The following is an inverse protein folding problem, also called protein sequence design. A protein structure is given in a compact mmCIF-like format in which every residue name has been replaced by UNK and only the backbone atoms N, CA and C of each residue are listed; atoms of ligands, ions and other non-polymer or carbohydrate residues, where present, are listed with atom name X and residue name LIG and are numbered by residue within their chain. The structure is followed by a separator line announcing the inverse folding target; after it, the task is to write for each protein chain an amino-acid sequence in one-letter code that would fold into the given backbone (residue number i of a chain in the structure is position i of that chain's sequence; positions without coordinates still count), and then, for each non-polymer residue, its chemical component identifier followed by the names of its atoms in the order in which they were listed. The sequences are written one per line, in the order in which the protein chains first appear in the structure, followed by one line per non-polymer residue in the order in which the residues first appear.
data_IF_883004495494
#
_entry.id   IF_883004495494
#
_cell.length_a   1.000
_cell.length_b   1.000
_cell.length_c   1.000
_cell.angle_alpha   90.00
_cell.angle_beta   90.00
_cell.angle_gamma   90.00
#
_symmetry.space_group_name_H-M   'P 1'
#
loop_
_entity.id
_entity.type
_entity.pdbx_description
1 polymer ?
#
# COMPACT_ATOMS: atom_id res chain seq x y z
N UNK A 1 -2.65 33.45 19.74
CA UNK A 1 -2.11 33.28 18.33
C UNK A 1 -2.82 32.57 17.53
N UNK A 2 -3.76 32.78 16.23
CA UNK A 2 -4.31 32.22 15.32
C UNK A 2 -3.52 31.40 14.71
N UNK A 3 -3.56 29.89 15.39
CA UNK A 3 -2.78 29.23 14.25
C UNK A 3 -3.24 29.56 12.55
N UNK A 4 -2.27 29.67 11.77
CA UNK A 4 -2.32 29.66 10.74
C UNK A 4 -3.18 28.19 9.60
N UNK A 5 -4.14 27.92 8.99
CA UNK A 5 -4.56 26.83 8.67
C UNK A 5 -3.58 26.28 7.74
N UNK A 6 -2.94 24.75 8.96
CA UNK A 6 -2.37 23.98 7.92
C UNK A 6 -2.61 23.59 6.54
N UNK A 7 -2.52 23.84 5.37
CA UNK A 7 -2.60 23.49 4.15
C UNK A 7 -2.51 21.78 4.19
N UNK A 8 -3.53 21.19 3.69
CA UNK A 8 -3.73 19.91 3.50
C UNK A 8 -2.97 18.92 3.36
N UNK A 9 -2.52 18.13 3.67
CA UNK A 9 -1.03 17.61 3.69
C UNK A 9 -1.14 17.02 2.01
N UNK A 10 -0.47 17.10 1.16
CA UNK A 10 -0.58 16.74 -0.03
C UNK A 10 -0.02 15.14 -0.73
N UNK A 11 -0.49 14.18 -1.07
CA UNK A 11 0.14 13.23 -1.44
C UNK A 11 -0.02 12.50 -2.65
N UNK A 12 0.68 12.15 -3.73
CA UNK A 12 0.59 11.79 -5.08
C UNK A 12 0.64 10.65 -4.56
N UNK A 13 0.15 9.45 -5.53
CA UNK A 13 0.10 8.57 -5.70
C UNK A 13 0.64 7.84 -7.10
N UNK A 14 1.57 7.08 -7.75
CA UNK A 14 1.65 6.59 -8.95
C UNK A 14 1.30 4.76 -8.86
N UNK A 15 0.15 4.58 -9.14
CA UNK A 15 0.11 3.12 -8.95
C UNK A 15 -1.15 2.69 -9.23
N UNK A 16 -1.98 1.57 -8.87
CA UNK A 16 -2.90 0.68 -9.62
C UNK A 16 -4.38 1.02 -9.38
N UNK A 17 -5.09 0.46 -9.87
CA UNK A 17 -6.33 0.61 -9.88
C UNK A 17 -7.03 -1.10 -10.66
N UNK A 18 -7.47 -1.83 -9.35
CA UNK A 18 -7.69 -3.10 -9.98
C UNK A 18 -9.15 -3.19 -9.06
N UNK A 19 -10.41 -3.88 -10.03
CA UNK A 19 -11.45 -4.50 -9.88
C UNK A 19 -11.46 -5.66 -8.98
N UNK A 20 -11.82 -6.04 -8.07
CA UNK A 20 -12.43 -7.67 -7.27
C UNK A 20 -13.63 -8.28 -7.42
N UNK A 21 -13.17 -9.10 -8.08
CA UNK A 21 -14.75 -9.84 -8.16
C UNK A 21 -14.60 -10.86 -7.54
N UNK A 22 -15.19 -10.78 -6.15
CA UNK A 22 -15.07 -11.84 -5.09
C UNK A 22 -16.00 -13.07 -5.53
N UNK A 23 -16.02 -14.20 -5.52
CA UNK A 23 -16.54 -15.63 -6.14
C UNK A 23 -16.44 -16.71 -4.70
N UNK A 24 -17.41 -16.68 -4.53
CA UNK A 24 -17.45 -17.60 -2.94
C UNK A 24 -18.17 -19.33 -4.07
N UNK A 25 -16.70 -20.31 -4.11
CA UNK A 25 -16.98 -21.48 -4.47
C UNK A 25 -17.18 -22.22 -3.69
N UNK A 26 -17.77 -23.36 -3.87
CA UNK A 26 -18.09 -24.70 -2.57
C UNK A 26 -16.81 -25.21 -2.54
N UNK A 27 -15.25 -25.41 -3.99
CA UNK A 27 -14.29 -25.99 -3.89
C UNK A 27 -13.89 -24.90 -4.77
N UNK A 28 -12.30 -25.17 -4.62
CA UNK A 28 -11.58 -24.71 -5.96
C UNK A 28 -11.93 -25.47 -6.91
N UNK A 29 -11.76 -24.86 -8.51
CA UNK A 29 -12.30 -25.68 -9.45
C UNK A 29 -11.20 -26.73 -10.05
N UNK A 30 -11.41 -27.76 -10.25
CA UNK A 30 -10.89 -29.09 -10.71
C UNK A 30 -10.62 -28.44 -12.60
N UNK A 31 -9.27 -29.19 -12.70
CA UNK A 31 -9.58 -29.49 -14.44
C UNK A 31 -10.69 -29.80 -15.42
N UNK A 32 -11.00 -29.11 -15.66
CA UNK A 32 -12.53 -29.61 -16.92
C UNK A 32 -13.62 -29.69 -15.96
N UNK A 33 -13.67 -29.29 -15.13
CA UNK A 33 -15.06 -28.37 -13.97
C UNK A 33 -15.75 -27.34 -14.62
N UNK A 34 -16.91 -27.59 -14.87
CA UNK A 34 -18.04 -26.35 -14.86
C UNK A 34 -18.48 -26.43 -13.38
N UNK A 35 -18.60 -25.50 -12.83
CA UNK A 35 -19.10 -24.77 -11.12
C UNK A 35 -19.72 -24.00 -11.44
N UNK A 36 -20.86 -24.12 -10.54
CA UNK A 36 -22.08 -23.24 -10.16
C UNK A 36 -21.86 -22.58 -9.00
N UNK A 37 -21.99 -21.27 -9.08
CA UNK A 37 -21.84 -20.15 -7.98
C UNK A 37 -23.15 -19.54 -7.77
N UNK A 38 -23.03 -19.22 -6.27
CA UNK A 38 -24.23 -18.45 -5.56
C UNK A 38 -24.44 -17.19 -5.62
N UNK A 39 -23.12 -16.79 -6.57
CA UNK A 39 -22.92 -14.75 -6.86
C UNK A 39 -21.51 -14.49 -6.46
N UNK A 40 -21.62 -13.32 -6.80
CA UNK A 40 -19.92 -13.07 -6.65
C UNK A 40 -20.40 -11.45 -5.82
N UNK A 41 -19.09 -11.07 -5.21
CA UNK A 41 -18.95 -9.37 -4.66
C UNK A 41 -18.34 -8.20 -5.54
N UNK A 42 -18.35 -7.25 -6.05
CA UNK A 42 -17.46 -6.05 -6.55
C UNK A 42 -17.21 -5.27 -5.90
N UNK A 43 -15.64 -5.18 -5.67
CA UNK A 43 -15.21 -4.45 -4.85
C UNK A 43 -14.11 -3.12 -5.46
N UNK A 44 -13.86 -2.42 -5.55
CA UNK A 44 -12.67 -1.03 -6.39
C UNK A 44 -11.83 -1.42 -5.33
N UNK A 45 -10.30 -1.84 -6.10
CA UNK A 45 -9.48 -2.11 -4.95
C UNK A 45 -8.48 -1.67 -5.86
N UNK A 46 -7.31 -2.40 -6.18
CA UNK A 46 -6.02 -2.05 -6.53
C UNK A 46 -4.70 -1.84 -5.02
N UNK A 47 -3.71 -1.62 -5.05
CA UNK A 47 -2.79 -1.06 -3.99
C UNK A 47 -2.62 0.22 -4.18
N UNK A 48 -2.72 0.98 -5.45
CA UNK A 48 -2.67 2.35 -5.52
C UNK A 48 -3.99 3.18 -5.48
N UNK A 49 -4.91 2.42 -5.87
CA UNK A 49 -6.17 3.26 -5.38
C UNK A 49 -6.93 3.13 -3.90
N UNK A 50 -5.93 1.46 -3.32
CA UNK A 50 -6.26 1.86 -1.62
C UNK A 50 -5.84 3.21 -0.91
N UNK A 51 -4.50 3.13 -1.29
CA UNK A 51 -3.38 3.86 -1.07
C UNK A 51 -3.94 5.51 -0.55
N UNK A 52 -4.45 5.57 -2.10
CA UNK A 52 -5.14 7.21 -2.41
C UNK A 52 -6.28 7.46 -1.49
N UNK A 53 -7.62 6.38 -1.18
CA UNK A 53 -8.71 6.87 -0.90
C UNK A 53 -8.53 6.60 0.43
N UNK A 54 -7.26 5.78 1.23
CA UNK A 54 -7.01 5.96 2.53
C UNK A 54 -6.28 7.17 2.85
N UNK A 55 -5.42 7.99 2.13
CA UNK A 55 -4.51 8.86 2.41
C UNK A 55 -6.11 10.10 2.75
N UNK A 56 -6.43 10.30 1.56
CA UNK A 56 -7.58 11.46 1.35
C UNK A 56 -8.82 11.35 2.43
N UNK A 57 -9.13 10.11 2.97
CA UNK A 57 -9.93 9.62 4.06
C UNK A 57 -9.15 10.14 5.42
N UNK A 58 -7.97 9.61 5.64
CA UNK A 58 -6.68 10.53 6.21
C UNK A 58 -6.89 12.60 6.17
N UNK A 59 -7.38 12.91 5.36
CA UNK A 59 -7.21 14.28 5.33
C UNK A 59 -6.41 14.93 4.43
N UNK A 60 -5.55 14.08 3.77
CA UNK A 60 -4.85 14.22 2.64
C UNK A 60 -5.90 14.98 1.52
N UNK A 61 -4.61 16.10 0.40
CA UNK A 61 -5.10 16.36 -0.73
C UNK A 61 -4.14 15.18 -1.71
N UNK A 62 -4.79 14.12 -2.31
CA UNK A 62 -4.41 13.40 -3.15
C UNK A 62 -4.86 13.64 -4.34
N UNK A 63 -3.41 13.19 -5.13
CA UNK A 63 -3.17 13.02 -6.91
C UNK A 63 -2.71 11.61 -7.13
N UNK A 64 -3.61 10.96 -7.68
CA UNK A 64 -3.65 9.90 -9.01
C UNK A 64 -3.64 9.65 -9.70
N UNK A 65 -2.21 8.67 -9.88
CA UNK A 65 -1.51 8.55 -11.44
C UNK A 65 -1.56 7.22 -11.44
N UNK A 66 -2.03 6.91 -12.52
CA UNK A 66 -2.53 5.59 -12.75
C UNK A 66 -3.29 5.40 -14.42
N UNK A 67 -4.18 3.62 -14.48
CA UNK A 67 -4.56 3.62 -15.52
C UNK A 67 -5.50 2.80 -15.38
N UNK A 68 -6.86 2.74 -16.29
CA UNK A 68 -7.59 2.39 -16.32
C UNK A 68 -8.03 1.83 -18.10
N UNK A 69 -9.09 0.44 -18.41
CA UNK A 69 -9.77 0.68 -19.59
C UNK A 69 -11.02 1.49 -19.89
N UNK A 70 -10.85 1.74 -21.19
CA UNK A 70 -12.06 2.96 -21.58
C UNK A 70 -13.27 1.27 -21.86
N UNK A 71 -14.01 1.34 -20.21
CA UNK A 71 -14.61 -0.16 -19.94
C UNK A 71 -15.51 0.89 -18.94
N UNK A 72 -17.14 0.13 -18.58
CA UNK A 72 -17.47 0.35 -17.82
C UNK A 72 -16.93 0.15 -16.39
N UNK A 73 -15.30 -0.73 -15.89
CA UNK A 73 -15.39 -0.50 -14.72
C UNK A 73 -13.96 0.63 -14.44
N UNK A 74 -13.24 1.34 -15.66
CA UNK A 74 -12.77 2.11 -15.89
C UNK A 74 -13.78 3.25 -15.12
N UNK A 75 -14.59 3.33 -15.73
CA UNK A 75 -16.12 4.24 -15.59
C UNK A 75 -16.27 4.30 -13.72
N UNK A 76 -16.28 3.11 -13.05
CA UNK A 76 -16.18 3.15 -12.16
C UNK A 76 -15.31 3.91 -11.39
N UNK A 77 -14.26 3.36 -11.91
CA UNK A 77 -12.90 3.81 -10.65
C UNK A 77 -12.94 5.37 -10.86
N UNK A 78 -13.24 6.16 -11.83
CA UNK A 78 -13.32 7.92 -12.45
C UNK A 78 -14.31 8.21 -11.43
N UNK A 79 -15.67 7.55 -11.17
CA UNK A 79 -16.26 8.24 -10.48
C UNK A 79 -16.23 8.00 -8.79
N UNK A 80 -16.14 6.63 -8.39
CA UNK A 80 -15.02 6.91 -6.73
C UNK A 80 -13.81 7.84 -6.80
N UNK A 81 -13.18 8.20 -7.67
CA UNK A 81 -12.15 8.90 -7.35
C UNK A 81 -12.68 10.89 -7.01
N UNK A 82 -13.66 11.06 -7.69
CA UNK A 82 -14.58 11.91 -7.75
C UNK A 82 -15.55 12.32 -6.71
N UNK A 83 -16.26 11.22 -6.47
CA UNK A 83 -16.66 10.97 -5.17
C UNK A 83 -15.87 11.28 -3.88
N UNK A 84 -14.44 10.89 -3.84
CA UNK A 84 -13.95 11.18 -2.93
C UNK A 84 -12.59 11.89 -3.07
N UNK A 85 -13.48 12.74 -4.23
CA UNK A 85 -12.63 14.40 -4.16
C UNK A 85 -10.98 13.75 -4.47
N UNK A 86 -10.90 13.06 -5.01
CA UNK A 86 -9.13 12.67 -5.24
C UNK A 86 -8.71 13.54 -6.83
N UNK A 87 -8.05 14.03 -6.97
CA UNK A 87 -7.49 14.33 -8.31
C UNK A 87 -7.03 13.24 -9.14
N UNK A 88 -8.08 13.17 -10.42
CA UNK A 88 -7.94 12.20 -11.39
C UNK A 88 -7.49 12.06 -12.55
N UNK A 89 -7.21 13.68 -13.04
CA UNK A 89 -6.77 14.36 -14.79
C UNK A 89 -5.46 13.53 -14.93
N UNK A 90 -4.61 12.82 -14.19
CA UNK A 90 -3.38 12.07 -14.53
C UNK A 90 -3.98 10.24 -14.41
N UNK A 91 -5.39 9.95 -14.74
CA UNK A 91 -5.65 8.90 -14.92
C UNK A 91 -5.84 8.39 -16.44
N UNK A 92 -4.88 7.68 -17.32
CA UNK A 92 -5.34 7.49 -18.36
C UNK A 92 -5.93 6.18 -18.79
N UNK A 93 -6.83 6.47 -19.80
CA UNK A 93 -8.08 5.42 -20.43
C UNK A 93 -7.05 4.37 -21.81
N UNK A 94 -6.94 3.51 -21.55
CA UNK A 94 -6.62 2.71 -22.84
C UNK A 94 -7.83 1.67 -23.15
N UNK A 95 -7.91 2.09 -25.00
CA UNK A 95 -9.08 2.03 -25.88
C UNK A 95 -8.56 0.65 -26.15
N UNK A 96 -7.19 -0.23 -26.40
CA UNK A 96 -6.96 -1.35 -26.70
C UNK A 96 -6.90 -2.82 -25.96
N UNK A 97 -7.38 -2.36 -24.30
CA UNK A 97 -7.11 -3.07 -23.05
C UNK A 97 -8.02 -2.94 -21.79
N UNK A 98 -8.63 -3.92 -21.62
CA UNK A 98 -9.88 -3.76 -20.43
C UNK A 98 -9.08 -3.18 -18.85
N UNK A 99 -9.90 -2.77 -17.51
CA UNK A 99 -9.29 -2.31 -16.84
C UNK A 99 -9.36 -3.88 -16.20
N UNK A 100 -8.19 -3.35 -15.26
CA UNK A 100 -7.47 -4.62 -14.73
C UNK A 100 -8.17 -5.15 -13.62
N UNK A 101 -8.50 -6.57 -13.08
CA UNK A 101 -9.35 -7.27 -12.59
C UNK A 101 -8.36 -8.09 -11.72
N UNK A 102 -8.77 -8.57 -10.45
CA UNK A 102 -8.90 -9.67 -9.78
C UNK A 102 -10.16 -10.71 -9.10
N UNK A 103 -9.63 -11.73 -9.38
CA UNK A 103 -10.90 -12.84 -9.13
C UNK A 103 -10.82 -13.48 -8.03
N UNK A 104 -10.70 -13.35 -6.96
CA UNK A 104 -10.69 -14.07 -5.68
C UNK A 104 -11.39 -15.17 -4.99
N UNK A 105 -11.54 -16.35 -5.34
CA UNK A 105 -12.49 -17.54 -5.06
C UNK A 105 -12.32 -17.91 -4.08
N UNK A 106 -13.29 -17.72 -3.00
CA UNK A 106 -13.17 -17.88 -1.71
C UNK A 106 -14.01 -19.60 -1.72
N UNK A 107 -13.73 -20.43 -0.62
CA UNK A 107 -14.34 -21.85 -0.23
C UNK A 107 -15.02 -21.65 1.11
N UNK A 108 -15.48 -22.43 1.60
CA UNK A 108 -17.02 -22.60 2.57
C UNK A 108 -15.82 -22.21 3.97
N UNK A 109 -14.27 -23.17 3.92
CA UNK A 109 -13.07 -23.07 4.92
C UNK A 109 -12.60 -21.51 4.91
N UNK A 110 -12.90 -20.38 4.10
CA UNK A 110 -12.16 -18.97 4.34
C UNK A 110 -10.98 -18.98 3.69
N UNK A 111 -10.73 -20.57 2.61
CA UNK A 111 -9.37 -20.45 1.85
C UNK A 111 -9.44 -19.39 0.65
N UNK A 112 -8.64 -18.58 0.58
CA UNK A 112 -8.51 -17.85 -0.93
C UNK A 112 -7.51 -18.26 -2.01
N UNK A 113 -8.01 -18.37 -3.15
CA UNK A 113 -6.55 -18.33 -4.34
C UNK A 113 -7.58 -16.92 -5.36
N UNK A 114 -6.62 -16.05 -5.83
CA UNK A 114 -6.54 -14.94 -6.78
C UNK A 114 -6.24 -15.31 -7.71
N UNK A 115 -7.29 -15.11 -9.08
CA UNK A 115 -6.76 -15.17 -10.68
C UNK A 115 -6.24 -13.50 -10.69
N UNK A 116 -5.04 -12.90 -10.59
CA UNK A 116 -4.77 -11.71 -11.29
C UNK A 116 -4.83 -11.42 -12.78
N UNK A 117 -5.72 -10.36 -13.18
CA UNK A 117 -5.40 -10.10 -14.77
C UNK A 117 -5.32 -8.54 -14.80
N UNK A 118 -4.05 -8.08 -15.08
CA UNK A 118 -3.18 -7.09 -14.77
C UNK A 118 -3.64 -5.51 -15.70
N UNK A 119 -3.68 -6.15 -17.37
CA UNK A 119 -4.67 -5.35 -17.88
C UNK A 119 -3.97 -4.24 -17.81
N UNK A 120 -4.99 -3.11 -17.90
CA UNK A 120 -4.50 -1.90 -17.88
C UNK A 120 -3.54 -1.02 -17.13
N UNK A 121 -3.31 -1.83 -15.85
CA UNK A 121 -1.92 -1.57 -15.08
C UNK A 121 -0.40 -1.84 -15.85
N UNK A 122 -0.08 -2.78 -16.52
CA UNK A 122 0.58 -3.31 -17.23
C UNK A 122 1.25 -2.09 -18.55
N UNK A 123 0.16 -0.96 -18.13
CA UNK A 123 0.47 0.14 -19.95
C UNK A 123 1.03 1.03 -19.12
N UNK A 124 1.09 1.42 -18.11
CA UNK A 124 1.45 2.76 -16.95
C UNK A 124 3.05 3.05 -17.19
N UNK A 125 3.54 3.59 -18.20
CA UNK A 125 4.80 4.67 -18.65
C UNK A 125 5.09 5.92 -18.14
N UNK A 126 6.03 5.61 -17.86
CA UNK A 126 7.11 7.02 -17.64
C UNK A 126 6.04 8.16 -18.01
N UNK A 127 6.34 8.17 -19.36
CA UNK A 127 5.53 9.17 -20.39
C UNK A 127 4.10 9.43 -19.88
N UNK A 128 3.30 8.40 -18.90
CA UNK A 128 2.04 8.79 -18.18
C UNK A 128 2.22 9.29 -17.11
N UNK A 129 3.14 9.39 -15.99
CA UNK A 129 3.88 9.95 -15.26
C UNK A 129 4.22 11.40 -15.24
N UNK A 130 4.92 11.71 -16.40
CA UNK A 130 5.60 12.77 -16.91
C UNK A 130 4.66 13.79 -16.94
N UNK A 131 3.20 13.92 -17.36
CA UNK A 131 2.40 15.43 -17.44
C UNK A 131 2.32 15.63 -15.67
N UNK A 132 2.11 14.70 -14.59
CA UNK A 132 2.13 14.78 -13.06
C UNK A 132 3.29 15.41 -12.46
N UNK A 133 4.57 15.58 -13.30
CA UNK A 133 5.62 15.99 -12.81
C UNK A 133 5.54 17.50 -11.47
N UNK A 134 5.09 18.35 -11.64
CA UNK A 134 4.47 19.44 -11.31
C UNK A 134 3.99 19.20 -9.69
N UNK A 135 2.94 18.28 -9.78
CA UNK A 135 1.90 17.66 -8.65
C UNK A 135 2.82 16.69 -7.85
N UNK A 136 4.10 16.16 -8.60
CA UNK A 136 5.31 15.16 -7.68
C UNK A 136 6.40 16.56 -7.08
N UNK A 137 6.28 17.14 -7.65
CA UNK A 137 7.49 17.70 -7.66
C UNK A 137 6.89 19.07 -6.63
N UNK A 138 5.72 19.09 -6.49
CA UNK A 138 4.66 19.87 -4.98
C UNK A 138 4.16 18.92 -3.98
N UNK A 139 4.13 17.66 -4.49
CA UNK A 139 3.61 16.89 -3.25
C UNK A 139 4.96 16.87 -1.93
N UNK A 140 4.30 16.32 -0.77
CA UNK A 140 5.16 16.00 0.24
C UNK A 140 5.98 14.41 0.44
N UNK A 141 4.50 13.91 0.29
CA UNK A 141 5.10 12.08 -0.29
C UNK A 141 4.44 11.73 -1.99
N UNK A 142 5.37 11.05 -2.47
CA UNK A 142 4.83 10.17 -3.30
C UNK A 142 4.91 8.87 -2.43
N UNK A 143 3.97 8.02 -2.87
CA UNK A 143 3.23 6.67 -2.78
C UNK A 143 3.58 5.85 -3.90
N UNK A 144 4.25 4.35 -3.59
CA UNK A 144 4.72 3.34 -4.96
C UNK A 144 4.29 2.37 -4.49
N UNK A 145 4.09 1.18 -5.13
CA UNK A 145 3.61 -0.34 -4.88
C UNK A 145 3.99 -0.73 -6.72
N UNK A 146 3.95 -2.29 -6.67
CA UNK A 146 4.60 -2.92 -7.54
C UNK A 146 3.50 -3.77 -8.38
N UNK A 147 2.39 -3.13 -8.43
CA UNK A 147 1.02 -3.83 -9.80
C UNK A 147 0.93 -3.02 -10.62
N UNK A 148 2.44 -1.81 -11.21
CA UNK A 148 2.47 -1.30 -12.68
C UNK A 148 3.54 -1.29 -12.52
N UNK A 149 4.42 -1.08 -14.01
CA UNK A 149 5.55 -1.40 -14.18
C UNK A 149 6.37 -0.50 -13.39
N UNK A 150 7.95 -1.44 -13.17
CA UNK A 150 8.79 -0.60 -12.12
C UNK A 150 9.33 0.68 -12.81
N UNK A 151 9.42 1.21 -14.25
CA UNK A 151 9.62 2.31 -14.78
C UNK A 151 9.24 3.62 -14.49
N UNK A 152 7.79 3.41 -14.77
CA UNK A 152 6.85 4.20 -14.49
C UNK A 152 6.94 4.37 -13.08
N UNK A 153 6.86 3.58 -12.06
CA UNK A 153 7.40 3.73 -10.32
C UNK A 153 8.53 4.77 -10.27
N UNK A 154 9.47 4.24 -10.73
CA UNK A 154 10.45 4.92 -10.62
C UNK A 154 11.63 6.03 -11.27
N UNK A 155 10.68 6.48 -12.28
CA UNK A 155 10.28 7.94 -13.28
C UNK A 155 9.68 8.70 -12.23
N UNK A 156 8.52 8.28 -11.41
CA UNK A 156 7.58 9.61 -10.40
C UNK A 156 8.54 9.95 -9.41
N UNK A 157 9.52 8.41 -8.72
CA UNK A 157 10.83 8.58 -7.69
C UNK A 157 11.62 9.47 -8.29
N UNK A 158 12.08 9.28 -9.18
CA UNK A 158 13.41 10.46 -9.19
C UNK A 158 13.01 11.86 -9.48
N UNK A 159 11.94 12.22 -10.47
CA UNK A 159 10.75 13.63 -9.95
C UNK A 159 10.69 14.40 -8.50
N UNK A 160 10.01 13.42 -7.81
CA UNK A 160 10.36 13.29 -5.96
C UNK A 160 11.25 13.81 -5.56
N UNK A 161 12.17 13.11 -5.67
CA UNK A 161 13.17 13.05 -5.26
C UNK A 161 14.47 14.40 -5.40
N UNK A 162 14.10 14.41 -6.70
CA UNK A 162 14.69 16.26 -7.25
C UNK A 162 13.69 17.30 -6.67
N UNK A 163 12.79 17.35 -6.21
CA UNK A 163 11.87 18.20 -5.52
C UNK A 163 11.63 18.32 -3.99
N UNK A 164 12.62 17.16 -3.63
CA UNK A 164 12.80 17.21 -1.98
C UNK A 164 11.59 16.03 -1.46
N UNK A 165 10.65 15.62 -2.25
CA UNK A 165 9.49 15.10 -1.40
C UNK A 165 9.99 13.14 -1.33
N UNK A 166 9.08 13.03 -0.02
CA UNK A 166 9.84 11.45 0.62
C UNK A 166 8.52 10.52 0.02
N UNK A 167 9.90 9.54 -0.65
CA UNK A 167 9.10 8.30 -1.05
C UNK A 167 8.80 7.25 -0.47
N UNK A 168 7.74 6.66 -0.83
CA UNK A 168 7.73 5.55 0.58
C UNK A 168 7.01 4.80 -0.72
N UNK A 169 7.75 3.53 -1.31
CA UNK A 169 7.39 2.32 -1.81
C UNK A 169 6.98 1.18 -1.20
N UNK A 170 5.46 0.70 -1.03
CA UNK A 170 5.22 -0.78 -0.86
C UNK A 170 5.67 -1.78 -1.52
N UNK A 171 6.83 -2.72 -1.33
CA UNK A 171 6.92 -3.50 -2.67
C UNK A 171 5.92 -4.87 -2.43
N UNK A 172 4.79 -4.71 -2.53
CA UNK A 172 3.85 -5.28 -2.56
C UNK A 172 3.26 -5.02 -4.02
N UNK A 173 3.15 -6.98 -4.93
CA UNK A 173 3.92 -7.76 -4.53
C UNK A 173 5.21 -7.88 -4.40
N UNK A 174 5.98 -8.93 -3.99
CA UNK A 174 7.69 -8.75 -3.77
C UNK A 174 7.73 -9.70 -4.76
N UNK A 175 7.71 -9.53 -6.22
CA UNK A 175 8.23 -10.62 -7.34
C UNK A 175 9.35 -9.48 -8.23
N UNK A 176 9.99 -9.33 -7.95
CA UNK A 176 11.13 -8.34 -7.97
C UNK A 176 12.22 -8.42 -7.08
N UNK A 177 13.89 -8.08 -7.74
CA UNK A 177 14.59 -8.70 -6.86
C UNK A 177 15.14 -6.68 -5.82
N UNK A 178 15.60 -6.79 -4.84
CA UNK A 178 15.56 -6.20 -4.04
C UNK A 178 16.46 -5.07 -4.90
N UNK A 179 17.65 -5.05 -4.97
CA UNK A 179 18.33 -4.71 -6.44
C UNK A 179 18.13 -3.51 -7.71
N UNK A 180 16.78 -4.14 -7.92
CA UNK A 180 15.66 -3.68 -9.20
C UNK A 180 14.97 -2.32 -8.68
N UNK A 181 14.54 -2.88 -7.49
CA UNK A 181 13.74 -1.36 -6.08
C UNK A 181 14.70 -0.69 -5.52
N UNK A 182 15.65 -0.55 -5.49
CA UNK A 182 16.72 0.33 -4.94
C UNK A 182 17.68 0.41 -5.68
N UNK A 183 18.00 0.56 -7.04
CA UNK A 183 18.56 0.94 -8.14
C UNK A 183 18.67 2.40 -7.70
N UNK A 184 19.73 3.32 -7.91
CA UNK A 184 20.26 4.83 -7.89
C UNK A 184 19.62 5.60 -8.95
N UNK A 185 18.78 6.75 -8.70
CA UNK A 185 18.76 7.70 -9.45
C UNK A 185 19.87 8.51 -10.39
N UNK A 186 19.66 8.85 -11.67
CA UNK A 186 20.43 9.56 -12.59
C UNK A 186 21.51 9.96 -11.87
N UNK A 187 21.48 10.46 -10.67
CA UNK A 187 23.13 11.23 -9.67
C UNK A 187 23.33 10.22 -9.01
N UNK A 188 23.06 8.86 -9.51
CA UNK A 188 24.16 8.04 -8.23
C UNK A 188 23.18 7.95 -6.88
N UNK A 189 22.23 8.52 -6.54
CA UNK A 189 21.74 8.64 -4.78
C UNK A 189 20.49 7.57 -5.17
N UNK A 190 20.22 7.37 -3.93
CA UNK A 190 18.96 6.21 -3.89
C UNK A 190 17.93 7.16 -4.03
N UNK A 191 16.82 6.86 -4.26
CA UNK A 191 15.49 7.36 -4.56
C UNK A 191 14.44 7.07 -3.71
N UNK A 192 14.58 6.00 -2.93
CA UNK A 192 13.67 5.25 -1.84
C UNK A 192 13.65 5.59 -0.76
N UNK A 193 13.04 6.49 -0.09
CA UNK A 193 12.95 7.01 1.41
C UNK A 193 12.49 5.89 2.63
N UNK A 194 11.52 5.69 2.29
CA UNK A 194 11.03 4.06 3.00
C UNK A 194 10.32 3.26 2.39
N UNK A 195 10.64 1.94 2.80
CA UNK A 195 10.23 0.10 2.48
C UNK A 195 8.83 0.47 3.67
N UNK A 196 7.91 -0.45 3.37
CA UNK A 196 6.73 -0.41 4.12
C UNK A 196 6.45 -1.99 3.57
N UNK A 197 7.27 -3.22 3.73
CA UNK A 197 7.13 -4.80 3.69
C UNK A 197 6.08 -5.55 4.06
N UNK A 198 5.25 -6.04 4.57
CA UNK A 198 4.97 -6.73 5.34
C UNK A 198 6.22 -7.90 5.40
N UNK A 199 5.92 -9.04 6.67
CA UNK A 199 6.37 -10.27 7.02
C UNK A 199 7.07 -11.51 5.57
N UNK A 200 6.24 -11.44 4.96
CA UNK A 200 6.71 -12.51 3.77
C UNK A 200 7.32 -11.11 2.89
N UNK A 201 7.04 -10.27 2.57
CA UNK A 201 7.81 -9.28 1.39
C UNK A 201 8.96 -9.09 2.06
N UNK A 202 8.91 -8.75 2.95
CA UNK A 202 10.31 -8.60 4.14
C UNK A 202 11.39 -10.23 3.86
N UNK A 203 11.03 -10.99 3.83
CA UNK A 203 11.56 -12.41 3.99
C UNK A 203 12.09 -12.73 2.60
N UNK A 204 11.01 -12.66 1.28
CA UNK A 204 11.83 -12.41 0.19
C UNK A 204 12.97 -11.46 -0.91
N UNK A 205 12.48 -10.20 0.01
CA UNK A 205 13.92 -9.60 -0.47
C UNK A 205 15.11 -9.29 0.47
N UNK A 206 14.93 -10.24 1.79
CA UNK A 206 16.20 -10.44 2.37
C UNK A 206 16.83 -11.45 1.85
N UNK A 207 15.75 -12.12 1.17
CA UNK A 207 17.11 -13.53 1.09
C UNK A 207 16.32 -14.48 1.89
N UNK A 208 15.67 -14.37 2.40
CA UNK A 208 15.27 -15.45 4.07
C UNK A 208 14.72 -16.53 3.58
N UNK A 209 14.83 -17.46 4.46
CA UNK A 209 13.46 -18.41 4.45
C UNK A 209 11.96 -18.09 4.47
N UNK A 210 10.83 -18.93 3.78
CA UNK A 210 9.74 -18.63 3.93
C UNK A 210 8.83 -19.14 5.34
N UNK A 211 8.49 -17.83 6.06
CA UNK A 211 7.73 -18.36 7.26
C UNK A 211 8.78 -18.00 8.25
N UNK A 212 10.21 -17.96 8.11
CA UNK A 212 11.11 -17.92 9.31
C UNK A 212 11.09 -16.70 10.20
N UNK A 213 10.23 -15.79 9.81
CA UNK A 213 10.03 -14.47 10.91
C UNK A 213 9.14 -15.15 11.72
N UNK A 214 7.96 -15.94 11.27
CA UNK A 214 7.13 -16.63 12.12
C UNK A 214 7.20 -17.73 12.94
N UNK A 215 8.08 -18.22 12.41
CA UNK A 215 9.05 -19.23 12.97
C UNK A 215 9.47 -18.88 13.83
N UNK A 216 10.29 -17.67 14.09
CA UNK A 216 11.15 -16.98 15.30
C UNK A 216 10.31 -16.40 16.11
N UNK A 217 8.88 -15.92 15.79
CA UNK A 217 7.94 -15.13 16.53
C UNK A 217 7.52 -16.32 17.42
N UNK A 218 7.35 -17.82 16.82
CA UNK A 218 6.63 -18.57 17.88
C UNK A 218 7.37 -19.23 18.66
N UNK A 219 9.09 -19.12 19.07
CA UNK A 219 9.79 -19.69 20.18
C UNK A 219 10.19 -18.41 20.63
N UNK A 220 9.89 -17.17 20.55
CA UNK A 220 9.72 -15.63 21.62
C UNK A 220 9.48 -14.82 20.65
N UNK A 221 9.53 -13.83 21.16
CA UNK A 221 8.83 -12.37 21.05
C UNK A 221 10.14 -11.73 20.60
N UNK A 222 11.11 -11.80 20.90
CA UNK A 222 12.75 -11.30 21.17
C UNK A 222 13.58 -12.13 19.71
N UNK A 223 13.06 -13.61 20.10
CA UNK A 223 13.26 -13.91 18.40
C UNK A 223 12.98 -13.58 17.00
N UNK A 224 11.71 -13.09 17.37
CA UNK A 224 11.06 -12.96 15.76
C UNK A 224 11.51 -10.93 15.68
N UNK A 225 11.19 -10.42 16.77
CA UNK A 225 11.84 -9.15 16.50
C UNK A 225 13.43 -8.92 15.95
N UNK A 226 14.50 -10.02 16.67
CA UNK A 226 15.72 -10.06 16.04
C UNK A 226 16.01 -10.68 14.30
N UNK A 227 14.56 -11.59 14.31
CA UNK A 227 14.85 -11.89 12.53
C UNK A 227 14.06 -10.78 11.96
N UNK A 228 12.71 -9.79 12.36
CA UNK A 228 12.37 -8.65 11.39
C UNK A 228 13.64 -7.58 11.34
N UNK A 229 14.87 -7.46 12.51
CA UNK A 229 15.78 -6.53 12.17
C UNK A 229 16.81 -6.39 11.51
N UNK A 230 16.65 -8.09 11.53
CA UNK A 230 18.21 -8.97 10.51
C UNK A 230 17.58 -8.13 8.77
N UNK A 231 16.32 -8.61 8.61
CA UNK A 231 15.77 -8.63 7.30
C UNK A 231 15.70 -7.25 6.84
N UNK A 232 15.59 -6.43 7.59
CA UNK A 232 15.16 -4.64 7.63
C UNK A 232 16.83 -4.26 7.60
N UNK A 233 17.97 -4.61 8.20
CA UNK A 233 18.91 -4.41 7.94
C UNK A 233 19.75 -5.13 6.47
N UNK A 234 19.25 -5.62 6.10
CA UNK A 234 19.63 -6.26 4.62
C UNK A 234 18.93 -5.10 3.65
N UNK A 235 17.65 -4.96 4.43
CA UNK A 235 17.11 -4.26 2.30
C UNK A 235 17.96 -2.69 2.16
N UNK A 236 18.01 -2.21 4.20
CA UNK A 236 18.52 -0.84 4.20
C UNK A 236 19.85 -0.75 3.57
N UNK A 237 20.47 -1.86 3.79
CA UNK A 237 22.02 -1.96 3.12
C UNK A 237 22.10 -2.08 1.53
N UNK A 238 20.99 -2.52 1.35
CA UNK A 238 20.38 -1.90 -0.39
C UNK A 238 20.75 -0.60 -1.04
N UNK A 239 20.37 0.18 0.04
CA UNK A 239 20.73 1.84 -0.54
C UNK A 239 18.96 2.31 -0.09
N UNK A 240 18.52 2.42 0.86
CA UNK A 240 17.47 3.50 1.08
C UNK A 240 18.07 4.33 1.81
N UNK A 241 17.33 5.73 1.74
CA UNK A 241 17.60 6.87 1.98
C UNK A 241 17.45 7.19 3.73
N UNK A 242 16.04 6.53 4.19
CA UNK A 242 15.63 6.21 5.92
C UNK A 242 15.68 5.18 6.85
N UNK A 243 14.85 4.44 5.96
CA UNK A 243 14.26 2.90 6.58
C UNK A 243 13.63 1.78 6.30
N UNK A 244 13.20 0.99 6.88
CA UNK A 244 11.86 0.12 6.74
C UNK A 244 11.03 -0.07 7.63
N UNK A 245 10.06 0.16 7.45
CA UNK A 245 8.71 -0.14 8.53
C UNK A 245 8.07 -1.48 8.04
N UNK A 246 8.47 -2.59 8.73
CA UNK A 246 7.67 -3.73 8.53
C UNK A 246 6.54 -3.96 9.62
N UNK A 247 5.10 -4.11 8.87
CA UNK A 247 4.06 -4.63 9.19
C UNK A 247 4.17 -6.21 9.57
N UNK A 248 3.55 -6.27 11.10
CA UNK A 248 3.45 -7.57 11.25
C UNK A 248 2.27 -7.83 11.97
N UNK A 249 1.02 -7.67 11.67
CA UNK A 249 -0.76 -7.85 10.99
C UNK A 249 -0.94 -7.53 12.94
N UNK A 250 -0.99 -8.25 13.37
CA UNK A 250 -1.80 -7.78 14.63
C UNK A 250 -0.75 -7.22 16.09
N UNK A 251 0.28 -7.92 15.46
CA UNK A 251 1.81 -7.75 16.21
C UNK A 251 2.06 -6.22 16.08
N UNK A 252 1.40 -4.87 15.16
CA UNK A 252 2.23 -3.86 14.60
C UNK A 252 2.57 -3.90 13.79
N UNK A 253 3.66 -3.26 14.19
CA UNK A 253 5.17 -3.05 12.76
C UNK A 253 6.36 -2.87 14.07
N UNK A 254 7.54 -2.46 12.87
CA UNK A 254 8.39 -2.77 13.15
C UNK A 254 9.51 -1.25 12.57
N UNK A 255 9.92 -0.64 13.36
CA UNK A 255 10.64 0.73 12.30
C UNK A 255 12.01 0.00 12.51
N UNK A 256 13.10 -0.01 11.45
CA UNK A 256 14.02 -0.07 11.03
C UNK A 256 14.78 0.71 10.15
N UNK A 257 15.60 1.53 10.95
CA UNK A 257 16.89 2.67 10.69
C UNK A 257 18.26 2.72 10.75
N UNK A 258 18.88 2.76 10.63
CA UNK A 258 20.48 2.95 10.44
C UNK A 258 20.75 3.17 12.01
N UNK A 259 20.16 4.34 12.91
CA UNK A 259 20.26 4.49 14.30
C UNK A 259 19.81 3.62 15.33
N UNK A 260 18.60 3.14 14.70
CA UNK A 260 17.43 2.72 15.62
C UNK A 260 16.62 1.10 15.41
N UNK A 261 15.98 0.54 16.30
CA UNK A 261 15.51 -0.29 16.48
C UNK A 261 14.24 -0.01 16.77
N UNK A 262 12.82 -0.11 16.57
CA UNK A 262 11.76 0.22 17.81
C UNK A 262 10.37 -0.61 17.41
N UNK A 263 9.75 -1.52 18.19
CA UNK A 263 8.63 -1.92 18.00
C UNK A 263 7.32 -1.01 18.04
N UNK A 264 6.14 -0.81 17.31
CA UNK A 264 5.31 0.12 17.52
C UNK A 264 4.10 -0.89 17.75
N UNK A 265 3.59 -1.62 18.59
CA UNK A 265 2.50 -2.44 18.88
C UNK A 265 1.13 -2.04 18.04
N UNK A 266 0.62 -2.97 17.99
CA UNK A 266 -0.81 -3.02 17.18
C UNK A 266 -1.91 -2.78 18.05
N UNK A 267 -3.09 -2.84 17.50
CA UNK A 267 -4.43 -2.52 17.98
C UNK A 267 -5.17 -3.35 18.20
N UNK A 268 -5.75 -4.63 19.06
CA UNK A 268 -6.73 -5.25 19.41
C UNK A 268 -8.10 -5.10 18.67
N UNK A 269 -8.53 -5.39 17.51
CA UNK A 269 -9.77 -4.91 16.91
C UNK A 269 -10.48 -7.25 17.04
N UNK A 270 -11.60 -6.96 16.93
CA UNK A 270 -11.86 -8.18 15.37
C UNK A 270 -12.21 -8.14 14.54
N UNK A 271 -10.95 -8.79 14.10
CA UNK A 271 -11.04 -9.14 12.42
C UNK A 271 -11.96 -9.61 11.84
N UNK A 272 -11.91 -9.12 10.63
CA UNK A 272 -13.52 -9.66 9.80
C UNK A 272 -12.78 -9.97 8.29
N UNK A 273 -11.78 -9.02 7.79
CA UNK A 273 -11.42 -9.33 6.12
C UNK A 273 -9.92 -8.14 6.58
N UNK A 274 -8.68 -8.95 6.11
CA UNK A 274 -7.69 -8.81 6.25
C UNK A 274 -7.12 -7.56 4.86
N UNK A 275 -8.28 -7.81 4.10
CA UNK A 275 -7.70 -6.81 2.67
C UNK A 275 -7.55 -5.21 2.53
N UNK A 276 -6.53 -5.04 1.91
CA UNK A 276 -6.40 -3.65 2.07
C UNK A 276 -6.22 -3.16 3.35
N UNK A 277 -5.39 -4.23 4.40
CA UNK A 277 -5.37 -3.30 5.78
C UNK A 277 -3.80 -3.01 5.50
N UNK A 278 -2.97 -3.68 4.75
CA UNK A 278 -1.57 -2.86 4.23
C UNK A 278 -1.66 -1.89 2.93
N UNK A 279 -2.47 -1.62 2.24
CA UNK A 279 -3.02 -0.18 1.86
C UNK A 279 -3.66 1.11 2.75
N UNK A 280 -4.36 0.97 3.75
CA UNK A 280 -4.91 1.44 4.59
C UNK A 280 -3.85 1.95 5.74
N UNK A 281 -2.73 0.79 6.27
CA UNK A 281 -1.39 1.35 6.48
C UNK A 281 -0.57 2.24 5.75
N UNK A 282 -0.46 2.28 4.60
CA UNK A 282 0.66 2.74 4.12
C UNK A 282 -0.10 4.57 3.26
N UNK A 283 -1.02 4.19 3.22
CA UNK A 283 -1.81 5.46 3.25
C UNK A 283 -1.74 6.73 3.79
N UNK A 284 -2.54 5.90 5.40
CA UNK A 284 -2.45 6.75 6.36
C UNK A 284 -0.97 7.47 7.20
N UNK A 285 0.43 6.31 6.93
CA UNK A 285 1.21 6.34 7.04
C UNK A 285 1.99 7.68 6.00
N UNK A 286 1.62 7.83 5.00
CA UNK A 286 1.68 8.68 4.30
C UNK A 286 1.53 10.33 4.54
N UNK A 287 0.22 10.00 5.04
CA UNK A 287 -0.63 11.03 5.53
C UNK A 287 0.34 11.89 7.24
N UNK A 288 0.27 10.84 7.68
CA UNK A 288 1.14 11.08 9.33
C UNK A 288 2.52 11.85 8.76
N UNK A 289 3.38 11.09 7.93
CA UNK A 289 4.58 11.90 7.94
C UNK A 289 4.31 13.24 7.17
N UNK A 290 4.09 13.74 6.48
CA UNK A 290 3.02 14.75 5.72
C UNK A 290 2.97 15.65 6.84
N UNK A 291 2.36 15.77 7.80
CA UNK A 291 2.08 16.48 8.67
C UNK A 291 3.27 16.49 10.16
N UNK A 292 4.47 15.97 9.06
CA UNK A 292 5.72 16.05 10.47
C UNK A 292 5.27 15.38 11.55
N UNK A 293 4.75 14.49 11.79
CA UNK A 293 4.42 14.10 12.86
C UNK A 293 5.74 13.08 13.27
N UNK A 294 6.19 12.62 14.76
CA UNK A 294 7.39 11.79 14.58
C UNK A 294 7.20 10.18 14.67
N UNK A 295 8.56 9.54 13.72
CA UNK A 295 8.19 8.58 13.13
C UNK A 295 7.24 7.19 13.45
N UNK A 296 7.59 7.21 15.45
CA UNK A 296 6.32 6.19 16.01
C UNK A 296 5.30 6.56 15.84
N UNK A 297 4.70 8.22 16.29
CA UNK A 297 3.30 8.43 16.03
C UNK A 297 2.61 8.35 14.73
N UNK A 298 3.46 8.74 13.78
CA UNK A 298 3.45 8.01 12.09
C UNK A 298 2.81 6.83 11.85
N UNK A 299 4.03 5.89 12.43
CA UNK A 299 3.61 4.25 12.78
C UNK A 299 2.56 3.87 13.58
N UNK A 300 2.27 4.65 14.74
CA UNK A 300 1.10 4.27 15.29
C UNK A 300 -0.12 4.26 14.66
N UNK A 301 -0.31 5.16 14.00
CA UNK A 301 -1.46 6.17 13.22
C UNK A 301 -1.66 5.06 12.03
N UNK A 302 -0.66 4.77 11.28
CA UNK A 302 -0.65 3.90 10.19
C UNK A 302 -1.13 2.76 11.02
N UNK A 303 -0.86 2.08 11.95
CA UNK A 303 -1.23 0.91 12.95
C UNK A 303 -2.54 1.07 13.26
N UNK A 304 -3.56 2.02 13.88
CA UNK A 304 -5.00 2.29 13.76
C UNK A 304 -4.95 1.94 12.69
N UNK A 305 -5.08 2.75 11.55
CA UNK A 305 -6.05 2.76 10.14
C UNK A 305 -6.09 1.14 9.86
N UNK A 306 -5.04 0.64 9.52
CA UNK A 306 -4.60 -0.82 9.35
C UNK A 306 -5.54 -2.02 10.24
N UNK A 307 -5.58 -1.27 11.41
CA UNK A 307 -6.85 -2.01 12.33
C UNK A 307 -7.89 -1.46 11.86
N UNK A 308 -8.79 -0.21 11.53
CA UNK A 308 -10.07 0.01 11.32
C UNK A 308 -10.19 -0.79 10.50
N UNK A 309 -9.48 -0.86 9.32
CA UNK A 309 -10.13 -1.79 7.82
C UNK A 309 -10.13 -2.90 7.86
N UNK A 310 -9.55 -3.83 8.86
CA UNK A 310 -9.93 -4.86 9.37
C UNK A 310 -11.14 -5.49 9.37
N UNK A 311 -11.73 -4.85 10.12
CA UNK A 311 -13.30 -4.67 11.04
C UNK A 311 -13.91 -4.80 9.95
N UNK A 312 -14.16 -4.40 9.01
CA UNK A 312 -15.09 -4.97 7.62
C UNK A 312 -14.79 -5.03 6.54
N UNK A 313 -15.94 -5.76 5.67
CA UNK A 313 -15.55 -6.70 4.60
C UNK A 313 -15.05 -5.54 3.59
N UNK A 314 -14.16 -6.39 2.40
CA UNK A 314 -14.01 -5.75 0.93
C UNK A 314 -12.80 -4.73 0.73
N UNK A 315 -12.20 -4.17 0.25
CA UNK A 315 -11.12 -3.13 -0.41
C UNK A 315 -11.57 -2.21 -0.15
N UNK A 316 -12.47 -0.69 -0.74
CA UNK A 316 -12.47 0.42 -0.67
C UNK A 316 -13.79 0.49 0.09
N UNK A 317 -14.78 -0.11 0.32
CA UNK A 317 -15.56 0.43 1.85
C UNK A 317 -14.87 -0.15 3.12
N UNK A 318 -13.72 -0.59 3.02
CA UNK A 318 -13.24 -1.27 4.67
C UNK A 318 -11.93 0.06 4.67
N UNK A 319 -11.74 0.81 3.88
CA UNK A 319 -10.58 1.78 4.31
C UNK A 319 -11.11 3.00 5.45
N UNK A 320 -10.29 3.57 6.47
CA UNK A 320 -10.97 4.08 7.40
C UNK A 320 -11.21 5.63 6.95
N UNK A 321 -11.68 6.20 8.09
CA UNK A 321 -11.83 7.41 7.69
C UNK A 321 -10.94 8.06 9.15
N UNK A 322 -10.63 9.37 9.10
CA UNK A 322 -9.62 10.36 10.13
C UNK A 322 -10.16 9.59 11.71
N UNK A 323 -11.19 9.95 11.62
CA UNK A 323 -12.01 10.28 13.09
C UNK A 323 -12.40 8.91 13.40
N UNK A 324 -12.29 7.36 12.54
CA UNK A 324 -12.13 6.66 13.00
C UNK A 324 -10.51 5.75 13.65
N UNK A 325 -9.71 6.40 13.02
CA UNK A 325 -8.30 5.80 13.17
C UNK A 325 -8.08 6.86 14.61
N UNK A 326 -8.43 8.22 14.71
CA UNK A 326 -8.09 8.69 16.19
C UNK A 326 -9.22 8.26 17.20
N UNK A 327 -10.03 7.93 17.07
CA UNK A 327 -10.96 7.30 18.02
C UNK A 327 -10.37 6.15 18.55
N UNK A 328 -9.62 5.19 17.32
CA UNK A 328 -9.25 3.77 17.93
C UNK A 328 -7.51 4.28 19.04
N UNK A 329 -6.89 5.22 18.08
CA UNK A 329 -6.05 6.12 18.97
C UNK A 329 -6.25 6.52 20.35
N UNK A 330 -7.46 7.21 20.29
CA UNK A 330 -7.76 7.74 21.95
C UNK A 330 -8.33 6.32 22.48
N UNK A 331 -9.05 5.49 22.33
CA UNK A 331 -8.95 4.27 22.76
C UNK A 331 -7.83 3.37 23.65
N UNK A 332 -6.84 3.15 22.83
CA UNK A 332 -5.55 2.19 23.00
C UNK A 332 -4.32 3.07 23.70
N UNK A 333 -4.77 4.42 24.20
CA UNK A 333 -4.03 5.20 25.19
C UNK A 333 -4.22 4.63 26.65
N UNK A 334 -5.32 3.90 26.75
CA UNK A 334 -5.40 4.11 28.28
C UNK A 334 -4.99 2.43 28.28
N UNK A 335 -4.90 1.70 27.80
CA UNK A 335 -4.20 -0.31 27.67
C UNK A 335 -3.01 -0.40 28.27
#
# INVERSE_FOLDING_TARGET
MMQTPHEAPRIVVVGSMVLDLTVRVPHFPRRGETMFCSGFDMFAGGKGFNQAVTARRCGASVVMVGTVGNDPFGDLFLQILERETIDARFVSRQTSIGTSLGIPLIDPSGENSIIGIPQANTRLSPADVEPARAEIGAGQVLLLQLEVPLEASLHGAEIARLAGAIVILNPAPAHLPLASLLRPGLDGRPLIDWLTPNEIEVEMLAGMPAGGIDEAFSRSREAGEAAVWQAGRTLLAGGLRRGVIVTLGARGAMIVTAERQERVPGFRVTPVDPTGAGDAFCGAFAVALAEGRPLAEAVRFANAAGAVSVTRPGAEPSLPRRDEVETLLAAGAGA
#
